data_IF_939830167275
#
_entry.id   IF_939830167275
#
_cell.length_a   1.000
_cell.length_b   1.000
_cell.length_c   1.000
_cell.angle_alpha   90.00
_cell.angle_beta   90.00
_cell.angle_gamma   90.00
#
_symmetry.space_group_name_H-M   'P 1'
#
loop_
_entity.id
_entity.type
_entity.pdbx_description
1 polymer ?
#
# COMPACT_ATOMS: atom_id res chain seq x y z
N UNK A 1 5.24 4.51 -13.84
CA UNK A 1 4.45 5.39 -13.42
C UNK A 1 3.18 4.50 -12.26
N UNK A 2 2.98 5.68 -11.46
CA UNK A 2 2.09 5.02 -10.07
C UNK A 2 1.18 4.20 -10.74
N UNK A 3 1.07 3.30 -10.55
CA UNK A 3 -0.33 2.34 -10.63
C UNK A 3 -1.43 2.83 -10.10
N UNK A 4 -1.46 2.81 -9.00
CA UNK A 4 -3.07 3.98 -8.51
C UNK A 4 -3.28 4.45 -9.13
N UNK A 5 -2.39 5.36 -9.46
CA UNK A 5 -3.33 7.06 -10.06
C UNK A 5 -3.42 6.58 -11.49
N UNK A 6 -2.61 5.61 -12.23
CA UNK A 6 -3.32 5.43 -13.29
C UNK A 6 -4.73 4.36 -13.63
N UNK A 7 -4.09 3.14 -13.32
CA UNK A 7 -5.56 2.20 -13.23
C UNK A 7 -7.07 2.53 -12.44
N UNK A 8 -6.58 3.45 -11.54
CA UNK A 8 -7.71 3.57 -10.33
C UNK A 8 -8.61 4.62 -10.68
N UNK A 9 -8.37 5.62 -12.17
CA UNK A 9 -9.26 6.29 -12.77
C UNK A 9 -10.52 5.43 -13.49
N UNK A 10 -9.82 4.26 -14.62
CA UNK A 10 -10.50 3.84 -15.10
C UNK A 10 -11.26 2.77 -13.70
N UNK A 11 -10.65 2.49 -12.83
CA UNK A 11 -11.89 1.52 -11.73
C UNK A 11 -13.03 2.28 -11.08
N UNK A 12 -12.67 3.93 -10.96
CA UNK A 12 -13.21 4.81 -10.54
C UNK A 12 -14.45 5.04 -11.25
N UNK A 13 -14.01 5.65 -12.59
CA UNK A 13 -15.02 5.71 -13.76
C UNK A 13 -15.84 4.11 -13.78
N UNK A 14 -15.33 2.68 -14.09
CA UNK A 14 -16.56 2.11 -13.87
C UNK A 14 -17.59 1.94 -12.79
N UNK A 15 -17.36 1.85 -11.46
CA UNK A 15 -17.48 1.85 -10.42
C UNK A 15 -18.72 3.15 -10.40
N UNK A 16 -18.63 4.62 -10.65
CA UNK A 16 -19.32 5.56 -10.77
C UNK A 16 -20.41 5.18 -11.95
N UNK A 17 -19.72 4.83 -12.89
CA UNK A 17 -21.05 4.59 -13.74
C UNK A 17 -22.01 3.36 -13.35
N UNK A 18 -21.53 2.38 -13.10
CA UNK A 18 -22.60 1.59 -12.53
C UNK A 18 -23.23 2.05 -11.54
N UNK A 19 -22.62 3.01 -10.61
CA UNK A 19 -23.99 3.73 -9.10
C UNK A 19 -24.60 4.79 -9.90
N UNK A 20 -24.25 5.46 -11.20
CA UNK A 20 -25.44 6.02 -11.71
C UNK A 20 -26.38 5.38 -12.98
N UNK A 21 -26.06 4.19 -12.79
CA UNK A 21 -26.89 3.40 -14.14
C UNK A 21 -26.88 3.78 -15.45
N UNK A 22 -25.50 3.69 -15.55
CA UNK A 22 -24.98 3.59 -17.07
C UNK A 22 -24.90 2.51 -17.95
N UNK A 23 -25.77 2.32 -18.77
CA UNK A 23 -25.61 1.43 -20.14
C UNK A 23 -24.00 1.32 -20.24
N UNK A 24 -23.95 0.28 -20.93
CA UNK A 24 -22.42 -0.12 -21.44
C UNK A 24 -21.97 0.84 -22.08
N UNK A 25 -21.99 1.27 -23.40
CA UNK A 25 -21.95 2.22 -24.30
C UNK A 25 -21.60 3.60 -23.42
N UNK A 26 -22.41 4.13 -22.40
CA UNK A 26 -21.96 5.12 -21.20
C UNK A 26 -20.91 4.80 -21.03
N UNK A 27 -20.62 3.12 -19.92
CA UNK A 27 -19.63 3.23 -19.29
C UNK A 27 -18.41 3.35 -20.71
N UNK A 28 -18.21 2.79 -21.44
CA UNK A 28 -17.32 2.78 -22.46
C UNK A 28 -16.77 4.38 -22.71
N UNK A 29 -17.15 5.06 -23.07
CA UNK A 29 -17.38 6.19 -22.95
C UNK A 29 -16.67 6.50 -22.13
N UNK A 30 -17.36 6.71 -20.64
CA UNK A 30 -16.40 7.41 -19.07
C UNK A 30 -14.98 6.63 -19.28
N UNK A 31 -14.94 5.65 -19.72
CA UNK A 31 -13.52 4.90 -19.72
C UNK A 31 -12.60 5.78 -20.50
N UNK A 32 -13.12 5.86 -21.52
CA UNK A 32 -12.56 6.78 -22.87
C UNK A 32 -11.78 7.70 -22.26
N UNK A 33 -12.66 8.34 -21.51
CA UNK A 33 -12.31 10.24 -20.78
C UNK A 33 -11.72 9.64 -19.58
N UNK A 34 -12.04 8.81 -19.04
CA UNK A 34 -10.96 8.91 -17.89
C UNK A 34 -9.39 8.75 -18.30
N UNK A 35 -9.19 7.41 -19.07
CA UNK A 35 -8.12 6.95 -19.97
C UNK A 35 -7.16 8.79 -20.32
N UNK A 36 -7.86 10.17 -21.04
CA UNK A 36 -7.16 11.35 -20.86
C UNK A 36 -6.54 12.03 -19.41
N UNK A 37 -6.80 11.35 -18.45
CA UNK A 37 -6.96 11.52 -17.03
C UNK A 37 -5.71 10.88 -16.60
N UNK A 38 -5.73 9.61 -16.95
CA UNK A 38 -5.02 8.66 -16.03
C UNK A 38 -3.74 9.14 -16.21
N UNK A 39 -2.98 9.84 -14.87
CA UNK A 39 -1.98 10.05 -14.77
C UNK A 39 -0.88 9.57 -13.82
N UNK A 40 0.15 9.72 -13.19
CA UNK A 40 1.14 9.23 -12.22
C UNK A 40 2.37 9.06 -12.47
N UNK A 41 2.91 10.09 -12.28
CA UNK A 41 4.24 10.47 -12.06
C UNK A 41 5.24 10.08 -10.67
N UNK A 42 5.90 9.01 -10.48
CA UNK A 42 6.49 8.49 -9.07
C UNK A 42 7.25 9.66 -8.97
N UNK A 43 7.85 10.45 -9.23
CA UNK A 43 8.69 11.27 -8.73
C UNK A 43 8.66 12.09 -7.59
N UNK A 44 7.83 11.85 -6.75
CA UNK A 44 7.29 11.51 -5.46
C UNK A 44 8.30 10.80 -4.88
N UNK A 45 9.09 9.84 -4.69
CA UNK A 45 9.40 8.80 -4.41
C UNK A 45 11.60 9.71 -4.41
N UNK A 46 11.69 10.78 -5.02
CA UNK A 46 12.68 11.76 -5.13
C UNK A 46 13.03 12.32 -4.08
N UNK A 47 11.99 13.11 -3.55
CA UNK A 47 12.13 13.80 -2.36
C UNK A 47 10.87 13.61 -1.24
N UNK A 48 10.13 13.08 -1.14
CA UNK A 48 8.86 12.52 -0.27
C UNK A 48 7.76 13.57 -0.39
N UNK A 49 7.07 13.94 -1.45
CA UNK A 49 6.90 14.80 -1.68
C UNK A 49 4.85 14.51 -1.41
N UNK A 50 4.24 14.97 -0.83
CA UNK A 50 2.82 14.68 -1.02
C UNK A 50 1.64 13.91 -1.64
N UNK A 51 2.45 13.94 -3.18
CA UNK A 51 1.64 14.12 -4.41
C UNK A 51 1.36 12.39 -4.69
N UNK A 52 1.85 11.63 -3.80
CA UNK A 52 1.61 9.90 -3.71
C UNK A 52 0.61 9.80 -2.87
N UNK A 53 -0.03 10.94 -1.96
CA UNK A 53 -1.47 10.73 -1.31
C UNK A 53 -2.12 11.31 -2.28
N UNK A 54 -2.34 12.92 -2.90
CA UNK A 54 -3.09 13.39 -3.58
C UNK A 54 -3.66 12.29 -4.76
N UNK A 55 -2.52 11.83 -5.45
CA UNK A 55 -2.76 10.97 -6.66
C UNK A 55 -4.22 10.10 -6.65
N UNK A 56 -3.84 9.55 -5.40
CA UNK A 56 -5.16 8.27 -5.20
C UNK A 56 -6.67 8.82 -5.17
N UNK A 57 -6.34 9.89 -4.47
CA UNK A 57 -8.16 10.96 -4.08
C UNK A 57 -8.31 11.82 -5.84
N UNK A 58 -7.22 11.79 -6.47
CA UNK A 58 -7.38 12.31 -8.07
C UNK A 58 -8.09 11.36 -8.71
N UNK A 59 -7.50 10.25 -9.29
CA UNK A 59 -7.80 9.37 -9.55
C UNK A 59 -9.26 9.00 -8.96
N UNK A 60 -9.66 9.18 -8.19
CA UNK A 60 -11.19 8.60 -7.42
C UNK A 60 -12.04 10.05 -8.21
N UNK A 61 -11.31 11.35 -7.98
CA UNK A 61 -12.65 12.23 -9.04
C UNK A 61 -12.02 12.63 -10.33
N UNK A 62 -11.06 11.90 -10.76
CA UNK A 62 -11.24 11.86 -12.66
C UNK A 62 -12.28 11.14 -12.92
N UNK A 63 -11.94 9.66 -12.41
CA UNK A 63 -13.03 8.53 -12.98
C UNK A 63 -14.73 8.79 -12.53
N UNK A 64 -15.24 10.07 -11.67
CA UNK A 64 -16.81 10.20 -11.18
C UNK A 64 -16.49 11.11 -12.69
N UNK A 65 -15.97 12.38 -12.43
CA UNK A 65 -16.01 13.03 -13.49
C UNK A 65 -15.86 12.78 -15.05
N UNK A 66 -15.41 11.33 -15.82
CA UNK A 66 -15.59 10.82 -16.40
C UNK A 66 -17.38 10.66 -16.92
N UNK A 67 -17.44 9.62 -15.24
CA UNK A 67 -18.84 9.09 -15.29
C UNK A 67 -20.21 10.07 -15.80
N UNK A 68 -19.91 10.96 -14.88
CA UNK A 68 -20.60 12.27 -15.67
C UNK A 68 -20.77 12.92 -16.57
N UNK A 69 -19.97 13.03 -16.98
CA UNK A 69 -19.74 13.77 -18.65
C UNK A 69 -20.30 12.41 -19.81
N UNK A 70 -19.98 11.02 -19.47
CA UNK A 70 -20.73 10.39 -20.10
C UNK A 70 -21.91 10.17 -20.50
N UNK A 71 -22.60 10.40 -18.69
CA UNK A 71 -23.60 10.52 -18.28
C UNK A 71 -24.87 11.88 -19.50
N UNK A 72 -23.72 12.50 -19.03
CA UNK A 72 -24.63 13.84 -20.22
C UNK A 72 -24.01 14.16 -21.66
N UNK A 73 -23.61 12.94 -22.45
CA UNK A 73 -23.35 12.78 -23.67
C UNK A 73 -22.00 13.19 -23.79
N UNK A 74 -21.32 13.18 -23.18
CA UNK A 74 -19.66 13.69 -23.87
C UNK A 74 -19.21 12.09 -24.58
N UNK A 75 -18.68 12.25 -25.34
CA UNK A 75 -18.24 10.97 -26.28
C UNK A 75 -16.50 10.74 -25.97
N UNK A 76 -15.98 9.41 -25.28
CA UNK A 76 -14.79 8.90 -25.01
C UNK A 76 -14.23 7.51 -26.18
N UNK A 77 -12.81 8.13 -26.46
CA UNK A 77 -12.45 6.78 -27.17
C UNK A 77 -13.01 4.82 -26.76
N UNK A 78 -13.73 4.55 -27.68
CA UNK A 78 -14.23 2.92 -27.51
C UNK A 78 -13.49 2.07 -27.08
N UNK A 79 -11.82 1.95 -27.53
CA UNK A 79 -10.91 1.20 -27.78
C UNK A 79 -9.48 1.61 -26.99
N UNK A 80 -10.02 2.41 -25.74
CA UNK A 80 -8.90 3.68 -24.82
C UNK A 80 -7.75 2.33 -24.45
N UNK A 81 -8.57 1.56 -24.13
CA UNK A 81 -7.63 0.22 -23.12
C UNK A 81 -6.42 -0.63 -24.53
N UNK A 82 -6.56 -0.86 -25.58
CA UNK A 82 -6.30 -1.68 -26.48
C UNK A 82 -6.02 -1.04 -27.65
N UNK A 83 -6.66 0.26 -28.32
CA UNK A 83 -6.63 1.00 -29.76
C UNK A 83 -5.17 0.99 -29.64
N UNK A 84 -4.47 1.87 -31.19
CA UNK A 84 -3.60 2.03 -31.35
C UNK A 84 -2.87 3.09 -30.66
N UNK A 85 -3.27 4.12 -29.71
CA UNK A 85 -2.70 4.67 -28.76
C UNK A 85 -3.53 4.87 -27.55
N UNK A 86 -4.11 3.71 -26.99
CA UNK A 86 -4.54 2.91 -26.06
C UNK A 86 -3.59 2.23 -24.87
N UNK A 87 -4.11 2.76 -23.53
CA UNK A 87 -3.16 2.50 -22.04
C UNK A 87 -2.50 1.54 -22.05
N UNK A 88 -2.65 0.66 -22.65
CA UNK A 88 -2.16 -0.84 -22.36
C UNK A 88 -0.68 -0.51 -23.50
N UNK A 89 -0.64 0.56 -24.81
CA UNK A 89 0.10 0.62 -25.56
C UNK A 89 1.09 2.12 -25.07
N UNK A 90 0.54 3.11 -24.24
CA UNK A 90 1.05 4.29 -23.99
C UNK A 90 1.95 3.64 -22.64
N UNK A 91 1.45 2.81 -21.90
CA UNK A 91 2.04 2.72 -20.85
C UNK A 91 2.46 1.84 -20.03
N UNK A 92 2.71 0.93 -21.45
CA UNK A 92 3.85 -0.67 -21.04
C UNK A 92 3.88 -1.23 -22.61
N UNK A 93 5.65 -1.77 -22.78
CA UNK A 93 6.41 -2.04 -23.65
C UNK A 93 5.65 -3.63 -23.94
N UNK A 94 4.68 -4.35 -22.88
CA UNK A 94 4.08 -5.62 -23.21
C UNK A 94 2.85 -5.78 -22.58
N UNK A 95 2.15 -4.78 -22.18
CA UNK A 95 0.80 -4.78 -21.56
C UNK A 95 -0.03 -6.15 -22.68
N UNK A 96 -1.33 -6.99 -22.09
CA UNK A 96 -2.00 -7.64 -22.78
C UNK A 96 -3.73 -7.43 -21.88
N UNK A 97 -4.52 -7.70 -23.29
CA UNK A 97 -6.20 -7.55 -22.76
C UNK A 97 -6.46 -9.44 -22.13
N UNK A 98 -5.70 -10.57 -22.34
CA UNK A 98 -5.58 -11.75 -21.74
C UNK A 98 -6.21 -11.61 -20.23
N UNK A 99 -6.24 -11.43 -19.44
CA UNK A 99 -6.00 -11.02 -17.71
C UNK A 99 -8.15 -10.31 -17.73
N UNK A 100 -8.24 -9.88 -18.76
CA UNK A 100 -9.80 -9.35 -18.87
C UNK A 100 -10.69 -10.42 -19.07
N UNK A 101 -10.48 -11.11 -20.04
CA UNK A 101 -10.87 -12.27 -20.57
C UNK A 101 -11.25 -13.78 -19.24
N UNK A 102 -10.14 -14.06 -18.59
CA UNK A 102 -10.17 -14.91 -17.84
C UNK A 102 -11.29 -14.82 -16.49
N UNK A 103 -11.60 -13.65 -16.07
CA UNK A 103 -12.03 -13.55 -14.70
C UNK A 103 -12.59 -14.76 -14.16
N UNK A 104 -11.66 -15.18 -12.79
CA UNK A 104 -11.44 -16.20 -11.80
C UNK A 104 -12.05 -15.10 -10.58
N UNK A 105 -12.82 -15.10 -10.66
CA UNK A 105 -13.24 -13.97 -9.30
C UNK A 105 -13.52 -12.94 -9.51
N UNK A 106 -13.55 -12.20 -8.35
CA UNK A 106 -13.16 -11.12 -7.62
C UNK A 106 -11.88 -10.72 -7.24
N UNK A 107 -10.68 -9.79 -8.14
CA UNK A 107 -9.86 -9.21 -7.80
C UNK A 107 -9.27 -8.98 -6.42
N UNK A 108 -10.78 -8.22 -5.57
CA UNK A 108 -10.52 -7.61 -4.29
C UNK A 108 -10.22 -8.55 -3.45
N UNK A 109 -10.72 -9.67 -3.99
CA UNK A 109 -10.40 -10.76 -2.83
C UNK A 109 -8.98 -11.30 -2.72
N UNK A 110 -8.30 -10.70 -3.62
CA UNK A 110 -6.52 -10.97 -4.17
C UNK A 110 -5.67 -10.25 -3.56
N UNK A 111 -6.47 -8.95 -3.00
CA UNK A 111 -6.04 -7.62 -2.32
C UNK A 111 -5.24 -8.40 -1.09
N UNK A 112 -4.09 -7.57 -0.89
CA UNK A 112 -3.32 -7.29 0.51
C UNK A 112 -3.99 -6.46 1.51
N UNK A 113 -3.99 -6.57 2.72
CA UNK A 113 -4.58 -5.87 3.66
C UNK A 113 -2.58 -5.51 4.73
N UNK A 114 -2.05 -4.00 4.48
CA UNK A 114 -0.82 -3.90 4.86
C UNK A 114 -1.03 -3.50 6.42
N UNK A 115 -0.48 -4.67 7.35
CA UNK A 115 -0.53 -4.71 9.44
C UNK A 115 0.60 -3.40 9.33
N UNK A 116 1.72 -3.36 8.45
CA UNK A 116 2.80 -2.12 8.75
C UNK A 116 2.40 -0.77 7.87
N UNK A 117 2.53 0.35 8.57
CA UNK A 117 2.38 1.96 7.66
C UNK A 117 3.67 2.26 6.90
N UNK A 118 3.84 1.31 6.08
CA UNK A 118 5.23 1.55 5.01
C UNK A 118 5.00 0.95 3.49
N UNK A 119 5.81 0.83 2.86
CA UNK A 119 5.83 0.84 1.50
C UNK A 119 5.74 -1.15 0.94
N UNK A 120 5.54 -1.65 0.43
CA UNK A 120 4.70 -2.84 0.52
C UNK A 120 5.34 -4.02 0.19
N UNK A 121 6.94 -3.66 -0.42
CA UNK A 121 7.74 -4.34 -0.22
C UNK A 121 8.89 -4.59 1.52
N UNK A 122 8.79 -3.20 2.23
CA UNK A 122 9.00 -4.12 3.65
C UNK A 122 8.04 -4.86 4.33
N UNK A 123 6.88 -4.91 4.09
CA UNK A 123 5.82 -5.76 4.65
C UNK A 123 6.31 -7.06 5.53
N UNK A 124 6.82 -8.13 4.78
CA UNK A 124 7.32 -9.26 4.91
C UNK A 124 9.16 -8.76 5.76
N UNK A 125 10.07 -8.35 5.47
CA UNK A 125 11.15 -7.72 5.84
C UNK A 125 10.66 -7.42 7.96
N UNK A 126 9.91 -6.78 7.85
CA UNK A 126 9.31 -6.15 9.12
C UNK A 126 8.37 -6.82 9.90
N UNK A 127 7.89 -8.14 9.11
CA UNK A 127 7.46 -9.45 9.84
C UNK A 127 8.47 -10.21 10.32
N UNK A 128 9.71 -10.26 9.83
CA UNK A 128 10.32 -11.61 10.14
C UNK A 128 11.65 -11.22 11.45
N UNK A 129 11.79 -9.53 10.92
CA UNK A 129 12.43 -8.90 12.33
C UNK A 129 11.19 -9.05 13.74
N UNK A 130 10.41 -8.75 13.59
CA UNK A 130 9.02 -8.62 14.59
C UNK A 130 9.00 -10.01 15.46
N UNK A 131 9.05 -10.92 14.16
CA UNK A 131 9.32 -12.60 14.87
C UNK A 131 10.43 -12.83 15.65
N UNK A 132 11.52 -12.60 14.95
CA UNK A 132 12.71 -12.49 15.72
C UNK A 132 13.13 -11.75 16.65
N UNK A 133 12.63 -10.82 16.82
CA UNK A 133 12.48 -9.92 18.28
C UNK A 133 12.32 -10.51 19.54
N UNK A 134 10.71 -10.91 18.95
CA UNK A 134 9.68 -11.62 19.77
C UNK A 134 10.15 -13.06 20.52
N UNK A 135 10.70 -13.41 19.59
CA UNK A 135 11.10 -15.18 19.64
C UNK A 135 12.63 -15.48 20.52
N UNK A 136 13.68 -14.18 19.95
CA UNK A 136 14.35 -14.24 20.67
C UNK A 136 14.92 -12.90 21.63
N UNK A 137 14.36 -11.84 22.35
CA UNK A 137 14.59 -10.81 23.14
C UNK A 137 16.17 -9.94 22.50
N UNK A 138 15.67 -9.33 21.39
CA UNK A 138 16.65 -8.98 20.63
C UNK A 138 16.26 -7.16 21.24
N UNK A 139 17.54 -7.17 22.10
CA UNK A 139 17.85 -5.59 22.47
C UNK A 139 18.72 -4.74 21.22
N UNK A 140 18.30 -3.69 21.24
CA UNK A 140 18.79 -2.56 20.15
C UNK A 140 20.18 -2.72 19.89
N UNK A 141 20.70 -2.31 21.02
CA UNK A 141 22.27 -2.65 21.59
C UNK A 141 22.96 -3.73 21.10
N UNK A 142 22.53 -4.88 20.95
CA UNK A 142 23.24 -5.87 20.80
C UNK A 142 23.08 -5.98 19.16
N UNK A 143 22.31 -5.47 18.08
CA UNK A 143 22.40 -5.46 17.06
C UNK A 143 23.54 -5.18 16.35
N UNK A 144 24.27 -6.01 15.48
CA UNK A 144 25.73 -5.77 14.71
C UNK A 144 25.02 -5.31 13.13
N UNK A 145 24.46 -6.07 12.59
CA UNK A 145 24.11 -5.97 11.45
C UNK A 145 22.67 -6.50 11.10
N UNK A 146 22.16 -5.81 10.52
CA UNK A 146 20.70 -6.93 9.28
C UNK A 146 20.92 -6.90 7.72
N UNK A 147 20.82 -8.02 7.39
CA UNK A 147 20.64 -7.86 6.27
C UNK A 147 19.37 -8.52 5.86
N UNK A 148 18.70 -8.07 4.73
CA UNK A 148 17.44 -8.12 4.37
C UNK A 148 17.27 -8.79 2.55
N UNK A 149 17.44 -10.24 2.15
CA UNK A 149 17.44 -10.61 1.19
C UNK A 149 15.58 -10.06 0.39
N UNK A 150 15.39 -9.37 -0.49
CA UNK A 150 14.59 -8.82 -1.22
C UNK A 150 14.37 -8.73 -2.35
N UNK A 151 13.25 -8.60 -3.42
CA UNK A 151 12.32 -8.49 -4.68
C UNK A 151 13.28 -7.37 -5.02
N UNK A 152 13.95 -7.80 -6.22
CA UNK A 152 14.69 -6.65 -7.15
C UNK A 152 13.92 -5.68 -7.70
N UNK A 153 12.59 -5.62 -7.87
CA UNK A 153 11.41 -4.97 -8.30
C UNK A 153 11.28 -3.82 -7.18
N UNK A 154 11.52 -4.34 -5.79
CA UNK A 154 11.66 -3.15 -4.66
C UNK A 154 12.66 -2.61 -4.08
N UNK A 155 13.88 -3.09 -4.68
CA UNK A 155 15.03 -2.68 -4.19
C UNK A 155 15.51 -1.05 -4.72
N UNK A 156 15.05 -0.99 -5.82
CA UNK A 156 15.28 1.07 -5.84
C UNK A 156 14.65 1.55 -5.59
N UNK A 157 13.09 1.27 -4.73
CA UNK A 157 11.75 1.99 -4.55
C UNK A 157 12.65 2.27 -2.52
N UNK A 158 13.16 1.50 -2.07
CA UNK A 158 13.53 1.14 -0.08
C UNK A 158 14.91 1.15 -0.39
N UNK A 159 15.64 0.87 -0.89
CA UNK A 159 16.79 0.49 -0.45
C UNK A 159 17.86 1.74 -1.19
N UNK A 160 17.50 2.67 -2.75
CA UNK A 160 18.28 3.96 -3.48
C UNK A 160 17.73 4.74 -2.82
N UNK A 161 18.33 6.03 -3.08
CA UNK A 161 19.59 6.08 -2.91
C UNK A 161 20.10 5.83 -1.36
N UNK A 162 21.17 4.65 -1.46
CA UNK A 162 21.46 4.38 -0.19
C UNK A 162 21.37 5.25 1.04
N UNK A 163 21.96 6.58 1.05
CA UNK A 163 22.55 7.90 2.14
C UNK A 163 20.58 8.25 2.19
N UNK A 164 20.24 9.00 1.16
CA UNK A 164 18.91 9.29 1.37
C UNK A 164 17.89 8.15 2.27
N UNK A 165 18.12 6.81 1.91
CA UNK A 165 17.16 5.97 2.72
C UNK A 165 17.47 5.64 3.92
N UNK A 166 19.00 6.01 4.53
CA UNK A 166 19.82 6.01 6.06
C UNK A 166 19.52 6.96 6.17
N UNK A 167 18.79 8.28 6.28
CA UNK A 167 18.72 9.63 6.88
C UNK A 167 17.52 10.43 5.87
N UNK A 168 16.18 9.13 6.12
CA UNK A 168 14.64 9.81 5.43
C UNK A 168 14.58 11.08 6.74
N UNK A 169 14.35 12.22 5.54
CA UNK A 169 13.79 13.67 6.29
C UNK A 169 12.48 13.99 6.85
N UNK A 170 11.50 12.86 6.40
CA UNK A 170 10.10 12.91 6.59
C UNK A 170 9.56 11.69 6.50
N UNK A 171 8.06 11.27 7.32
CA UNK A 171 7.86 10.28 7.38
C UNK A 171 7.36 10.09 6.00
N UNK A 172 7.13 10.36 4.78
CA UNK A 172 6.77 9.80 3.37
C UNK A 172 8.19 8.97 3.11
N UNK A 173 9.25 9.70 3.44
CA UNK A 173 10.67 9.11 3.10
C UNK A 173 11.01 7.85 3.91
N UNK A 174 10.42 7.96 5.26
CA UNK A 174 10.21 7.34 6.23
C UNK A 174 9.20 5.81 5.74
N UNK A 175 8.15 6.22 5.34
CA UNK A 175 7.48 4.59 4.72
C UNK A 175 7.94 3.96 3.45
N UNK A 176 9.33 4.49 2.49
CA UNK A 176 9.64 3.99 1.83
C UNK A 176 11.54 3.51 1.71
N UNK A 177 11.74 3.74 3.37
CA UNK A 177 13.22 3.62 3.66
C UNK A 177 13.39 2.32 4.26
N UNK A 178 14.07 0.92 3.65
CA UNK A 178 14.23 -0.37 4.52
C UNK A 178 14.99 -0.09 5.74
N UNK A 179 15.93 0.52 5.77
CA UNK A 179 16.60 1.08 7.10
C UNK A 179 16.17 1.33 7.87
N UNK A 180 15.01 2.34 8.26
CA UNK A 180 14.19 3.28 8.88
C UNK A 180 13.00 2.02 9.21
N UNK A 181 12.18 1.14 8.39
CA UNK A 181 11.21 0.32 8.77
C UNK A 181 11.74 -0.83 9.75
N UNK A 182 13.12 -1.29 9.28
CA UNK A 182 13.42 -2.11 10.35
C UNK A 182 14.30 -1.58 11.72
N UNK A 183 15.05 -0.75 11.41
CA UNK A 183 15.32 -0.17 12.78
C UNK A 183 14.05 0.02 13.65
N UNK A 184 13.63 0.70 13.06
CA UNK A 184 11.97 0.82 14.03
C UNK A 184 11.74 -0.33 14.71
N UNK A 185 11.58 -1.35 13.66
CA UNK A 185 10.63 -2.73 14.17
C UNK A 185 11.64 -3.50 15.19
N UNK A 186 13.01 -3.35 15.45
CA UNK A 186 14.02 -3.71 16.61
C UNK A 186 13.79 -2.66 17.44
N UNK A 187 13.52 -1.50 17.43
CA UNK A 187 14.08 -0.54 18.56
C UNK A 187 12.07 -0.42 19.55
N UNK A 188 11.23 -0.30 18.43
CA UNK A 188 10.07 0.13 19.41
C UNK A 188 9.03 -1.45 19.39
N UNK A 189 9.71 -2.45 18.66
CA UNK A 189 8.49 -3.76 17.93
C UNK A 189 7.78 -3.79 17.83
N UNK A 190 6.96 -2.73 17.07
CA UNK A 190 6.11 -2.53 16.06
C UNK A 190 5.98 -1.29 14.89
N UNK A 191 5.70 -1.53 14.04
CA UNK A 191 5.99 -0.42 12.58
C UNK A 191 4.62 0.34 12.23
N UNK A 192 3.71 0.76 13.06
CA UNK A 192 2.45 1.51 12.82
C UNK A 192 2.56 2.75 12.39
N UNK A 193 1.23 3.59 12.30
CA UNK A 193 1.67 4.79 12.13
C UNK A 193 2.25 5.79 13.47
N UNK A 194 2.07 4.94 14.63
CA UNK A 194 2.53 5.63 15.88
C UNK A 194 4.45 5.91 15.78
N UNK A 195 4.83 4.45 14.91
CA UNK A 195 5.92 4.48 15.13
C UNK A 195 6.75 4.74 13.92
N UNK A 196 6.28 4.70 12.53
CA UNK A 196 6.41 5.97 11.29
C UNK A 196 5.85 7.58 12.13
N UNK A 197 6.78 7.71 13.06
CA UNK A 197 6.28 9.12 13.36
C UNK A 197 7.29 10.08 13.49
N UNK A 198 7.72 11.35 13.39
CA UNK A 198 8.57 12.49 13.29
C UNK A 198 9.26 12.26 14.76
N UNK A 199 8.76 11.23 15.86
CA UNK A 199 9.42 11.21 17.14
C UNK A 199 10.38 10.04 16.89
N UNK A 200 9.62 9.18 16.42
CA UNK A 200 11.07 8.03 16.02
C UNK A 200 12.17 8.70 15.20
N UNK A 201 11.68 9.32 13.86
CA UNK A 201 12.66 10.02 12.81
C UNK A 201 13.65 10.18 13.67
N UNK A 202 13.54 10.91 14.63
CA UNK A 202 14.82 11.63 15.31
C UNK A 202 15.09 10.66 16.63
N UNK A 203 14.99 9.72 16.75
CA UNK A 203 15.76 9.22 17.80
C UNK A 203 16.90 8.17 17.60
N UNK A 204 17.80 8.63 18.28
CA UNK A 204 19.03 8.37 18.22
C UNK A 204 19.53 6.83 18.35
N UNK A 205 18.64 6.14 18.42
CA UNK A 205 18.67 4.29 19.19
C UNK A 205 17.78 3.55 17.45
N UNK A 206 17.04 4.72 16.96
CA UNK A 206 16.55 4.06 15.54
C UNK A 206 17.20 4.32 14.75
N UNK A 207 18.44 5.88 14.52
CA UNK A 207 19.20 6.37 13.74
C UNK A 207 20.27 5.87 13.43
N UNK A 208 20.62 4.82 14.75
CA UNK A 208 21.77 3.91 15.15
C UNK A 208 21.59 2.54 13.98
N UNK A 209 20.69 2.19 14.51
CA UNK A 209 20.47 0.75 13.77
C UNK A 209 20.24 1.04 12.38
N UNK A 210 19.53 1.82 11.81
CA UNK A 210 19.19 2.45 10.44
C UNK A 210 20.71 2.14 9.74
N UNK A 211 21.66 2.29 10.50
CA UNK A 211 23.19 2.45 9.69
C UNK A 211 23.75 0.60 9.92
N UNK A 212 23.18 0.11 10.39
CA UNK A 212 23.55 -1.40 10.57
C UNK A 212 22.35 -2.41 9.54
N UNK A 213 21.64 -1.55 8.99
CA UNK A 213 20.91 -2.43 7.94
C UNK A 213 21.20 -2.28 6.85
N UNK A 214 21.14 -3.35 5.55
CA UNK A 214 21.29 -3.05 4.21
C UNK A 214 20.67 -4.44 3.63
N UNK A 215 19.69 -3.95 2.42
CA UNK A 215 19.18 -4.68 1.33
C UNK A 215 20.21 -5.30 0.57
N UNK A 216 19.42 -6.59 0.27
CA UNK A 216 20.30 -7.53 -0.84
C UNK A 216 19.55 -7.91 -1.69
N UNK A 217 20.19 -7.94 -3.03
CA UNK A 217 19.25 -7.89 -4.38
C UNK A 217 19.76 -10.00 -4.10
N UNK A 218 18.42 -10.46 -4.39
CA UNK A 218 18.45 -12.22 -4.26
C UNK A 218 17.74 -12.66 -5.48
N UNK A 219 18.18 -12.60 -6.52
CA UNK A 219 17.50 -13.42 -7.86
C UNK A 219 16.62 -14.93 -7.58
N UNK A 220 16.40 -15.44 -6.85
CA UNK A 220 16.16 -16.04 -6.16
C UNK A 220 14.85 -16.41 -6.04
N UNK A 221 14.44 -15.00 -4.93
CA UNK A 221 13.10 -14.35 -4.69
C UNK A 221 12.43 -14.03 -5.82
N UNK A 222 13.22 -13.38 -6.95
CA UNK A 222 11.89 -13.08 -8.19
C UNK A 222 11.45 -14.27 -8.84
N UNK A 223 12.08 -15.13 -8.80
CA UNK A 223 11.39 -16.69 -9.20
C UNK A 223 9.80 -16.40 -9.10
N UNK A 224 9.58 -16.55 -7.95
CA UNK A 224 8.25 -16.42 -7.33
C UNK A 224 7.48 -15.04 -7.53
N UNK A 225 8.25 -14.13 -8.16
CA UNK A 225 7.45 -12.52 -8.26
C UNK A 225 6.63 -12.90 -10.06
N UNK A 226 5.47 -12.56 -9.96
CA UNK A 226 4.65 -11.46 -8.80
C UNK A 226 3.74 -12.42 -8.00
N UNK A 227 3.68 -13.56 -8.26
CA UNK A 227 2.80 -14.69 -7.56
C UNK A 227 2.61 -14.72 -5.90
N UNK A 228 4.37 -14.52 -5.70
CA UNK A 228 4.39 -14.00 -3.88
C UNK A 228 5.51 -13.23 -4.20
N UNK A 229 5.57 -12.53 -2.68
CA UNK A 229 6.36 -11.42 -2.34
C UNK A 229 7.10 -11.95 -0.98
N UNK A 230 8.02 -12.87 -1.32
CA UNK A 230 9.17 -13.83 -0.55
C UNK A 230 10.24 -12.40 -0.01
N UNK A 231 10.95 -12.67 0.99
CA UNK A 231 12.33 -12.36 1.41
C UNK A 231 12.89 -13.12 2.46
N UNK A 232 14.00 -12.58 3.16
CA UNK A 232 14.98 -13.42 3.98
C UNK A 232 15.14 -11.78 5.10
N UNK A 233 15.51 -12.44 6.26
CA UNK A 233 16.06 -11.07 6.76
C UNK A 233 17.26 -11.76 7.73
N UNK A 234 18.54 -11.50 8.47
CA UNK A 234 19.30 -12.26 9.02
C UNK A 234 20.16 -11.39 9.66
N UNK A 235 19.75 -11.47 10.71
CA UNK A 235 20.53 -10.86 11.85
C UNK A 235 21.91 -10.96 12.55
N UNK A 236 22.93 -10.20 12.77
CA UNK A 236 23.76 -10.52 13.53
C UNK A 236 24.05 -9.87 14.51
N UNK A 237 24.34 -10.63 15.89
CA UNK A 237 23.94 -10.31 16.99
C UNK A 237 25.65 -10.32 18.10
N UNK A 238 26.15 -9.27 18.88
CA UNK A 238 26.76 -9.53 19.65
C UNK A 238 27.28 -10.50 20.81
N UNK A 239 28.28 -11.18 20.18
CA UNK A 239 27.89 -12.66 21.10
C UNK A 239 27.51 -13.34 20.96
N UNK A 240 26.71 -13.44 20.11
CA UNK A 240 25.96 -14.72 20.00
C UNK A 240 25.42 -15.26 18.52
N UNK A 241 25.25 -16.36 18.22
CA UNK A 241 25.30 -16.43 16.60
C UNK A 241 24.25 -15.72 15.74
N UNK A 242 24.53 -16.00 14.37
CA UNK A 242 23.26 -14.89 13.87
C UNK A 242 21.88 -15.59 13.77
N UNK A 243 20.75 -14.75 13.80
CA UNK A 243 19.05 -15.24 13.52
C UNK A 243 18.85 -15.18 12.27
N UNK A 244 17.95 -15.85 11.75
CA UNK A 244 17.23 -15.93 10.16
C UNK A 244 16.32 -16.02 10.62
N UNK A 245 15.41 -15.47 9.41
CA UNK A 245 13.82 -16.21 9.30
C UNK A 245 13.46 -15.53 7.44
N UNK A 246 12.80 -16.20 7.01
CA UNK A 246 12.41 -16.16 6.07
C UNK A 246 10.71 -16.17 5.74
N UNK A 247 10.38 -15.28 4.67
CA UNK A 247 8.90 -14.70 4.63
C UNK A 247 8.84 -15.36 3.49
N UNK A 248 7.71 -16.19 2.80
CA UNK A 248 6.78 -16.43 1.71
C UNK A 248 6.03 -15.73 1.06
N UNK A 249 4.74 -15.22 2.04
CA UNK A 249 3.55 -14.61 2.33
C UNK A 249 3.39 -13.69 3.18
N UNK A 250 4.12 -12.59 2.66
CA UNK A 250 4.15 -11.10 4.29
C UNK A 250 2.28 -11.11 4.75
N UNK A 251 2.81 -11.20 5.82
CA UNK A 251 1.26 -11.08 6.87
C UNK A 251 0.11 -10.02 5.92
N UNK A 252 -0.87 -10.53 6.15
CA UNK A 252 -1.98 -9.92 5.42
C UNK A 252 -1.91 -10.08 3.97
N UNK A 253 -1.16 -11.08 2.86
CA UNK A 253 -1.73 -11.74 1.90
C UNK A 253 -3.10 -12.27 2.43
N UNK A 254 -3.50 -12.70 0.50
CA UNK A 254 -4.66 -13.95 1.24
C UNK A 254 -4.23 -14.79 1.34
N UNK A 255 -2.73 -15.33 1.13
CA UNK A 255 -2.79 -16.56 1.97
C UNK A 255 -2.14 -16.69 3.56
N UNK A 256 -2.03 -15.52 3.92
CA UNK A 256 -1.51 -15.33 5.03
C UNK A 256 -2.62 -13.30 5.81
N UNK A 257 -3.44 -13.70 5.84
CA UNK A 257 -4.27 -12.70 5.92
C UNK A 257 -4.97 -12.65 7.22
N UNK A 258 -4.92 -11.06 7.73
CA UNK A 258 -5.32 -10.92 9.52
C UNK A 258 -6.80 -11.53 9.64
N UNK A 259 -6.88 -12.31 10.64
CA UNK A 259 -7.75 -12.18 11.41
C UNK A 259 -8.58 -11.20 11.53
N UNK A 260 -10.04 -11.58 11.59
CA UNK A 260 -10.90 -10.59 12.10
C UNK A 260 -10.67 -9.64 13.00
N UNK A 261 -10.33 -9.84 14.59
CA UNK A 261 -9.90 -9.34 15.45
C UNK A 261 -8.95 -8.41 15.38
N UNK A 262 -7.60 -8.95 14.73
CA UNK A 262 -7.06 -8.17 13.92
C UNK A 262 -6.79 -7.03 12.97
N UNK A 263 -7.98 -7.20 12.21
CA UNK A 263 -8.58 -6.21 11.21
C UNK A 263 -9.30 -5.13 11.86
N UNK A 264 -10.43 -5.67 12.86
CA UNK A 264 -10.87 -5.06 13.70
C UNK A 264 -9.69 -4.17 14.82
N UNK A 265 -8.93 -4.64 15.36
CA UNK A 265 -7.94 -3.82 16.24
C UNK A 265 -7.52 -2.81 15.63
N UNK A 266 -6.94 -3.05 14.17
CA UNK A 266 -6.34 -1.89 13.30
C UNK A 266 -7.03 -1.07 13.26
N UNK A 267 -8.29 -1.19 12.95
CA UNK A 267 -9.32 -0.52 11.92
C UNK A 267 -9.60 0.15 13.48
N UNK A 268 -10.03 0.33 14.77
CA UNK A 268 -9.90 1.12 15.36
C UNK A 268 -8.67 2.14 16.02
N UNK A 269 -7.59 0.91 15.71
CA UNK A 269 -6.05 2.24 16.11
C UNK A 269 -6.00 2.96 15.17
N UNK A 270 -6.78 2.58 13.96
CA UNK A 270 -6.69 4.18 12.77
C UNK A 270 -7.55 5.25 13.14
N UNK A 271 -9.15 4.76 12.95
CA UNK A 271 -9.94 5.64 13.02
C UNK A 271 -9.96 6.32 14.52
N UNK A 272 -9.67 6.03 15.47
CA UNK A 272 -9.42 6.66 16.53
C UNK A 272 -8.42 7.93 16.87
N UNK A 273 -7.57 8.31 15.72
CA UNK A 273 -6.69 8.90 15.85
C UNK A 273 -7.65 10.52 14.83
N UNK A 274 -8.76 10.07 14.07
CA UNK A 274 -9.64 10.83 13.34
C UNK A 274 -11.05 11.41 14.26
N UNK A 275 -11.62 9.91 15.07
CA UNK A 275 -12.94 10.16 15.43
C UNK A 275 -12.93 10.05 17.12
N UNK A 276 -14.31 10.83 17.75
CA UNK A 276 -13.88 10.31 19.32
C UNK A 276 -14.97 9.42 19.35
N UNK A 277 -14.57 8.78 20.91
CA UNK A 277 -14.91 7.42 21.18
C UNK A 277 -16.49 7.07 20.38
N UNK A 278 -17.20 8.29 20.64
CA UNK A 278 -18.66 7.82 20.30
C UNK A 278 -18.88 8.26 18.93
N UNK A 279 -18.13 8.59 18.09
CA UNK A 279 -18.28 8.58 17.01
C UNK A 279 -17.94 7.09 16.39
N UNK A 280 -16.76 6.75 16.68
CA UNK A 280 -16.08 5.77 16.31
C UNK A 280 -17.21 4.38 16.61
N UNK A 281 -17.55 4.40 17.68
CA UNK A 281 -18.72 3.42 18.34
C UNK A 281 -19.59 3.50 17.26
N UNK A 282 -20.61 4.35 16.55
CA UNK A 282 -21.30 4.73 15.78
C UNK A 282 -21.14 4.11 14.82
N UNK A 283 -19.75 4.18 14.15
CA UNK A 283 -19.20 3.81 12.89
C UNK A 283 -19.14 2.28 12.77
N UNK A 284 -18.52 1.95 13.82
CA UNK A 284 -18.43 0.23 14.18
C UNK A 284 -20.28 0.13 14.09
N UNK A 285 -20.92 0.33 15.17
CA UNK A 285 -22.32 -0.51 14.57
C UNK A 285 -23.22 -0.07 13.48
N UNK A 286 -22.56 0.72 12.39
CA UNK A 286 -23.25 0.87 11.35
C UNK A 286 -22.38 0.17 10.41
N UNK A 287 -21.11 -0.01 10.10
CA UNK A 287 -20.72 -1.23 9.40
C UNK A 287 -20.95 -2.28 9.73
N UNK A 288 -21.46 -3.18 11.25
CA UNK A 288 -21.49 -3.86 11.42
C UNK A 288 -23.26 -4.46 10.57
N UNK A 289 -24.56 -3.12 10.79
CA UNK A 289 -25.27 -3.64 9.86
C UNK A 289 -25.55 -3.54 8.13
N UNK A 290 -24.27 -3.11 7.85
CA UNK A 290 -24.02 -2.19 6.53
C UNK A 290 -24.36 -3.77 5.28
N UNK A 291 -24.12 -4.77 5.73
CA UNK A 291 -24.37 -5.73 4.60
C UNK A 291 -26.15 -6.21 4.57
N UNK A 292 -26.64 -5.05 5.21
CA UNK A 292 -28.23 -5.85 5.14
C UNK A 292 -28.88 -4.02 5.45
N UNK A 293 -28.16 -3.40 5.18
CA UNK A 293 -28.28 -1.78 4.69
C UNK A 293 -28.93 -1.94 3.36
N UNK A 294 -30.01 -0.70 3.25
CA UNK A 294 -30.59 -0.55 1.71
C UNK A 294 -30.46 1.03 1.57
N UNK A 295 -29.42 1.65 2.85
CA UNK A 295 -28.67 3.04 2.01
C UNK A 295 -27.07 2.56 2.86
N UNK A 296 -26.24 3.28 2.02
CA UNK A 296 -24.75 3.84 2.80
C UNK A 296 -25.13 4.98 3.37
N UNK A 297 -25.82 6.07 3.70
CA UNK A 297 -26.08 7.16 4.02
C UNK A 297 -25.65 7.00 5.45
N UNK A 298 -26.29 6.14 6.40
CA UNK A 298 -26.00 5.70 7.78
C UNK A 298 -24.45 5.71 8.13
N UNK A 299 -24.13 5.21 7.19
CA UNK A 299 -22.41 5.04 7.35
C UNK A 299 -21.67 5.98 6.90
N UNK A 300 -22.20 6.46 5.57
CA UNK A 300 -21.05 8.09 5.36
C UNK A 300 -21.61 9.07 6.66
N UNK A 301 -22.79 9.14 7.04
CA UNK A 301 -22.64 10.05 8.27
C UNK A 301 -22.09 9.74 9.62
N UNK A 302 -22.22 8.71 10.15
CA UNK A 302 -21.20 7.73 11.17
C UNK A 302 -19.72 8.39 10.65
N UNK A 303 -19.32 8.21 9.60
CA UNK A 303 -18.15 8.41 9.36
C UNK A 303 -17.38 9.40 9.54
N UNK A 304 -18.48 10.72 9.46
CA UNK A 304 -17.97 12.51 9.65
C UNK A 304 -17.75 12.73 11.06
N UNK A 305 -16.83 13.22 10.91
CA UNK A 305 -16.34 13.52 12.40
C UNK A 305 -17.20 14.23 13.55
N UNK A 306 -18.20 14.45 13.88
CA UNK A 306 -18.94 14.88 14.76
C UNK A 306 -18.47 15.82 15.31
N UNK A 307 -18.71 17.59 14.95
CA UNK A 307 -18.16 18.46 15.39
C UNK A 307 -18.37 18.89 16.66
N UNK A 308 -16.71 19.05 17.49
CA UNK A 308 -16.45 19.71 18.91
C UNK A 308 -17.71 21.19 18.65
#
# INVERSE_FOLDING_TARGET
>A
FHLTATCGAFGAAAAAGAVLGLEAAAIAAALGIAGSQAAGSMEFLADGSWTKRFQTGWAACAGLHAAALAQAGFSGPATILEGRFGFLHAYSDGATTAPLAAREGYELMRTSVKPHACCRYMQGPIDAVLALRAAHRIEPDQVERVEVGMLAAGFPIVCEPADAKRRPASVVEAQFSLPFGIAVALARGAASPAEFSPACLRDPTVGGLMERVVGVRDPALDAAFPRAWPCWVRIALRGRPPLEAHIEHPRGDPESFLTPAELERKFRTLASRALPAAALARLEAALAGFPRARSVAPLLAAAIPSGT
#
